data_IF_807423005264
#
_entry.id   IF_807423005264
#
_cell.length_a   1.000
_cell.length_b   1.000
_cell.length_c   1.000
_cell.angle_alpha   90.00
_cell.angle_beta   90.00
_cell.angle_gamma   90.00
#
_symmetry.space_group_name_H-M   'P 1'
#
loop_
_entity.id
_entity.type
_entity.pdbx_description
1 polymer ?
#
# COMPACT_ATOMS: atom_id res chain seq x y z
N UNK A 1 0.36 0.55 18.16
CA UNK A 1 -0.28 0.67 16.26
C UNK A 1 0.52 -0.56 15.73
N UNK A 2 -1.25 -0.63 14.62
CA UNK A 2 -0.94 -1.99 13.94
C UNK A 2 -0.58 -2.04 12.84
N UNK A 3 0.03 -2.24 12.05
CA UNK A 3 0.72 -1.85 10.79
C UNK A 3 0.60 -3.11 9.87
N UNK A 4 -0.28 -3.09 9.10
CA UNK A 4 -1.03 -4.39 8.49
C UNK A 4 -0.45 -4.46 7.03
N UNK A 5 -0.07 -5.03 6.38
CA UNK A 5 0.85 -5.87 4.55
C UNK A 5 -0.11 -6.79 4.17
N UNK A 6 -0.86 -6.00 3.09
CA UNK A 6 -1.45 -7.11 1.72
C UNK A 6 -0.22 -8.05 1.26
N UNK A 7 -0.62 -9.17 1.24
CA UNK A 7 -0.06 -10.40 0.47
C UNK A 7 -0.76 -11.18 -0.89
N UNK A 8 -0.62 -11.02 -1.83
CA UNK A 8 -0.96 -12.13 -2.80
C UNK A 8 0.09 -12.61 -3.86
N UNK A 9 -0.52 -13.72 -4.57
CA UNK A 9 0.62 -13.94 -5.74
C UNK A 9 1.04 -13.04 -6.47
N UNK A 10 2.12 -12.71 -6.94
CA UNK A 10 2.93 -11.93 -7.45
C UNK A 10 3.23 -10.46 -7.00
N UNK A 11 2.68 -10.39 -5.57
CA UNK A 11 3.18 -8.98 -5.37
C UNK A 11 4.53 -8.47 -4.96
N UNK A 12 4.94 -7.49 -5.30
CA UNK A 12 6.05 -6.81 -4.85
C UNK A 12 6.53 -6.87 -3.70
N UNK A 13 7.84 -7.42 -3.65
CA UNK A 13 8.27 -7.58 -1.98
C UNK A 13 9.03 -6.59 -1.96
N UNK A 14 9.94 -6.42 -2.79
CA UNK A 14 10.61 -5.08 -2.56
C UNK A 14 9.65 -3.82 -1.74
N UNK A 15 9.33 -3.44 -2.12
CA UNK A 15 7.73 -2.25 -2.01
C UNK A 15 7.29 -2.52 -1.16
N UNK A 16 7.13 -3.53 0.08
CA UNK A 16 7.16 -3.64 1.47
C UNK A 16 8.40 -3.63 2.16
N UNK A 17 9.32 -4.30 1.91
CA UNK A 17 10.51 -3.94 2.72
C UNK A 17 10.61 -2.63 3.57
N UNK A 18 11.10 -1.72 2.76
CA UNK A 18 11.32 -0.28 3.17
C UNK A 18 10.12 0.30 3.98
N UNK A 19 8.75 0.27 3.65
CA UNK A 19 7.53 1.00 4.27
C UNK A 19 7.85 -0.11 6.22
N UNK A 20 7.98 -1.18 6.03
CA UNK A 20 8.48 -2.31 6.98
C UNK A 20 8.97 -1.94 7.57
N UNK A 21 10.53 -1.50 7.21
CA UNK A 21 11.99 -0.80 7.89
C UNK A 21 11.42 0.57 8.48
N UNK A 22 10.68 1.45 7.74
CA UNK A 22 10.58 2.71 8.81
C UNK A 22 9.05 2.52 10.07
N UNK A 23 8.41 1.10 9.80
CA UNK A 23 7.39 1.35 10.83
C UNK A 23 7.92 -0.10 11.64
N UNK A 24 9.14 -0.25 11.60
CA UNK A 24 9.71 -1.80 12.67
C UNK A 24 9.39 -1.23 14.09
N UNK A 25 8.97 -0.59 14.16
CA UNK A 25 8.53 -0.17 16.12
C UNK A 25 7.34 -0.09 15.90
N UNK A 26 6.38 -0.57 15.78
CA UNK A 26 5.07 -0.97 15.31
C UNK A 26 4.88 -2.29 15.60
N UNK A 27 3.37 -2.64 15.72
CA UNK A 27 3.17 -4.00 15.70
C UNK A 27 2.85 -4.23 13.75
N UNK A 28 4.18 -4.94 13.27
CA UNK A 28 3.92 -5.17 12.11
C UNK A 28 3.00 -6.70 11.75
N UNK A 29 1.87 -6.24 11.09
CA UNK A 29 1.39 -7.99 10.22
C UNK A 29 1.49 -8.10 9.27
N UNK A 30 1.70 -9.05 8.94
CA UNK A 30 0.86 -9.66 7.21
C UNK A 30 -0.58 -10.37 6.80
N UNK A 31 -0.89 -9.95 5.74
CA UNK A 31 -2.61 -10.36 5.65
C UNK A 31 -2.64 -10.92 4.12
N UNK A 32 -3.09 -12.31 4.16
CA UNK A 32 -2.36 -13.10 2.67
C UNK A 32 -4.80 -12.27 2.06
N UNK A 33 -4.45 -12.58 1.12
CA UNK A 33 -5.55 -13.03 -0.02
C UNK A 33 -6.16 -14.55 0.04
N UNK A 34 -5.38 -15.66 0.48
CA UNK A 34 -5.76 -16.81 0.16
C UNK A 34 -4.50 -17.39 1.60
N UNK A 35 -5.56 -18.36 1.91
CA UNK A 35 -4.31 -19.28 2.88
C UNK A 35 -3.01 -19.63 2.62
N UNK A 36 -2.45 -20.10 3.46
CA UNK A 36 -0.83 -20.57 3.06
C UNK A 36 -0.04 -20.14 2.16
N UNK A 37 0.73 -20.33 1.52
CA UNK A 37 2.03 -20.04 1.34
C UNK A 37 1.84 -19.27 -0.10
N UNK A 38 2.37 -17.69 0.06
CA UNK A 38 1.93 -16.69 -1.22
C UNK A 38 3.29 -16.21 -1.70
N UNK A 39 3.86 -16.38 -2.98
CA UNK A 39 4.82 -16.03 -3.66
C UNK A 39 4.78 -14.53 -4.47
N UNK A 40 6.07 -13.75 -4.20
CA UNK A 40 6.22 -12.66 -4.23
C UNK A 40 6.75 -12.17 -5.94
N UNK A 41 6.75 -11.27 -6.38
CA UNK A 41 7.25 -11.45 -7.94
C UNK A 41 8.77 -11.52 -7.87
N UNK A 42 9.61 -11.22 -6.99
CA UNK A 42 10.91 -11.96 -6.84
C UNK A 42 11.26 -13.54 -7.14
N UNK A 43 9.76 -14.19 -6.88
CA UNK A 43 9.82 -15.77 -6.32
C UNK A 43 10.13 -16.53 -4.77
N UNK A 44 10.63 -15.25 -4.24
CA UNK A 44 10.21 -15.59 -2.49
C UNK A 44 8.74 -15.90 -2.16
N UNK A 45 9.05 -17.24 -1.10
CA UNK A 45 7.69 -17.41 -0.84
C UNK A 45 7.63 -16.86 0.81
N UNK A 46 6.20 -16.41 1.41
CA UNK A 46 5.65 -15.51 2.09
C UNK A 46 4.36 -16.61 2.91
N UNK A 47 4.23 -16.84 4.63
CA UNK A 47 3.05 -17.17 5.07
C UNK A 47 2.50 -16.04 5.75
N UNK A 48 1.52 -15.91 5.43
CA UNK A 48 1.03 -14.12 5.77
C UNK A 48 0.58 -14.94 7.35
N UNK A 49 0.93 -14.09 8.40
CA UNK A 49 -0.10 -13.92 9.92
C UNK A 49 -1.66 -14.40 9.49
N UNK A 50 -2.30 -13.70 9.02
CA UNK A 50 -3.98 -14.11 8.83
C UNK A 50 -4.38 -14.19 7.66
N UNK A 51 -5.49 -14.71 7.26
CA UNK A 51 -6.34 -14.25 6.69
C UNK A 51 -7.24 -13.46 6.36
N UNK A 52 -7.62 -12.84 5.19
CA UNK A 52 -8.25 -11.09 5.00
C UNK A 52 -9.69 -11.38 6.05
N UNK A 53 -10.30 -12.38 5.78
CA UNK A 53 -11.43 -12.79 6.33
C UNK A 53 -11.21 -12.42 8.26
N UNK A 54 -9.97 -12.54 8.81
CA UNK A 54 -9.89 -12.30 10.38
C UNK A 54 -9.45 -10.86 10.61
N UNK A 55 -9.44 -10.09 9.58
CA UNK A 55 -8.76 -8.62 9.99
C UNK A 55 -10.14 -7.90 10.78
N UNK A 56 -10.04 -7.57 12.22
CA UNK A 56 -10.95 -6.42 12.80
C UNK A 56 -10.17 -4.96 11.61
N UNK A 57 -11.06 -4.62 11.33
CA UNK A 57 -11.08 -3.19 11.40
C UNK A 57 -10.48 -1.74 12.43
N UNK A 58 -11.08 -2.26 13.57
CA UNK A 58 -10.88 -1.22 14.55
C UNK A 58 -8.88 -1.49 14.82
N UNK A 59 -8.80 -3.18 14.93
CA UNK A 59 -7.08 -3.20 15.37
C UNK A 59 -6.14 -2.44 14.29
N UNK A 60 -6.38 -1.84 13.34
CA UNK A 60 -5.85 -1.24 11.83
C UNK A 60 -5.60 0.37 11.97
N UNK A 61 -4.59 0.50 12.29
CA UNK A 61 -3.98 1.37 12.32
C UNK A 61 -4.01 2.40 10.74
N UNK A 62 -2.77 1.28 10.09
CA UNK A 62 -2.34 1.77 8.68
C UNK A 62 -2.60 0.22 8.03
N UNK A 63 -2.77 0.22 6.80
CA UNK A 63 -2.88 -1.36 6.13
C UNK A 63 -2.21 -0.45 4.13
N UNK A 64 -1.32 -1.25 4.16
CA UNK A 64 -0.14 -1.22 3.22
C UNK A 64 -0.72 -2.35 1.90
N UNK A 65 -0.32 -1.44 1.00
CA UNK A 65 -0.73 -2.48 -0.51
C UNK A 65 0.54 -2.16 -1.28
N UNK A 66 0.95 -3.86 -1.45
CA UNK A 66 2.22 -3.31 -2.52
C UNK A 66 1.81 -3.31 -4.13
N UNK A 67 2.64 -3.02 -4.98
CA UNK A 67 2.47 -3.55 -6.28
C UNK A 67 2.86 -4.63 -6.79
N UNK A 68 3.23 -4.94 -8.15
CA UNK A 68 3.68 -6.39 -8.66
C UNK A 68 2.24 -6.73 -9.41
N UNK A 69 1.92 -7.89 -9.47
CA UNK A 69 0.73 -8.07 -10.06
C UNK A 69 -1.02 -7.81 -9.93
N UNK A 70 -1.26 -7.08 -9.09
CA UNK A 70 -2.13 -6.55 -8.50
C UNK A 70 -3.79 -6.27 -9.62
N UNK A 71 -2.95 -6.21 -10.43
CA UNK A 71 -4.43 -6.25 -11.84
C UNK A 71 -4.91 -7.43 -11.87
N UNK A 72 -4.44 -8.72 -11.77
CA UNK A 72 -5.04 -9.49 -11.66
C UNK A 72 -5.71 -10.53 -10.81
N UNK A 73 -5.90 -9.57 -9.64
CA UNK A 73 -6.12 -9.42 -8.36
C UNK A 73 -7.23 -9.07 -7.80
N UNK A 74 -7.54 -7.62 -9.00
CA UNK A 74 -8.78 -6.78 -8.81
C UNK A 74 -10.28 -7.27 -8.41
N UNK A 75 -10.49 -8.43 -9.29
CA UNK A 75 -11.58 -9.77 -9.37
C UNK A 75 -11.65 -10.67 -8.24
N UNK A 76 -10.96 -10.95 -7.84
CA UNK A 76 -10.67 -12.13 -7.42
C UNK A 76 -11.24 -12.48 -6.33
N UNK A 77 -11.08 -11.23 -5.21
CA UNK A 77 -11.53 -11.70 -3.79
C UNK A 77 -12.66 -10.22 -3.11
N UNK A 78 -13.77 -10.69 -2.84
CA UNK A 78 -14.92 -9.96 -2.68
C UNK A 78 -15.02 -8.76 -1.44
N UNK A 79 -13.70 -9.86 -0.66
CA UNK A 79 -13.58 -9.14 0.83
C UNK A 79 -12.59 -7.98 0.90
N UNK A 80 -11.60 -7.93 -0.06
CA UNK A 80 -10.63 -6.75 -0.29
C UNK A 80 -11.16 -5.58 -0.34
N UNK A 81 -12.16 -5.44 -1.55
CA UNK A 81 -13.18 -4.43 -1.27
C UNK A 81 -13.74 -4.11 -0.18
N UNK A 82 -14.56 -4.71 0.53
CA UNK A 82 -15.31 -4.60 1.66
C UNK A 82 -14.45 -4.26 2.68
N UNK A 83 -13.40 -4.94 3.09
CA UNK A 83 -12.22 -4.19 3.70
C UNK A 83 -11.96 -3.45 3.70
N UNK A 84 -11.29 -2.58 2.61
CA UNK A 84 -11.05 -1.47 2.27
C UNK A 84 -12.15 -0.29 2.32
N UNK A 85 -13.27 -0.50 1.86
CA UNK A 85 -14.37 0.67 2.14
C UNK A 85 -14.36 0.71 3.53
N UNK A 86 -14.42 -0.07 4.59
CA UNK A 86 -14.92 -0.14 6.31
C UNK A 86 -13.38 0.67 6.52
N UNK A 87 -12.20 0.19 6.05
CA UNK A 87 -11.03 1.25 6.43
C UNK A 87 -11.24 2.93 6.46
N UNK A 88 -11.50 2.76 5.19
CA UNK A 88 -11.72 4.27 4.84
C UNK A 88 -12.71 4.98 5.58
N UNK A 89 -14.02 4.36 5.75
CA UNK A 89 -15.28 4.62 6.61
C UNK A 89 -14.51 5.09 7.77
N UNK A 90 -13.98 4.43 8.37
CA UNK A 90 -13.31 4.08 9.48
C UNK A 90 -12.20 5.64 9.70
N UNK A 91 -11.61 6.08 8.64
CA UNK A 91 -10.49 6.86 8.79
C UNK A 91 -9.13 6.35 8.81
N UNK A 92 -8.85 4.84 8.65
CA UNK A 92 -7.85 4.45 8.60
C UNK A 92 -7.01 4.59 8.19
N UNK A 93 -5.39 4.57 8.04
CA UNK A 93 -4.77 4.90 6.77
C UNK A 93 -4.35 4.00 6.10
N UNK A 94 -4.71 4.23 4.94
CA UNK A 94 -4.36 3.40 3.59
C UNK A 94 -3.34 3.58 2.59
N UNK A 95 -2.49 2.90 2.32
CA UNK A 95 -0.84 3.35 1.66
C UNK A 95 -0.76 2.31 0.39
N UNK A 96 -0.95 2.61 -0.91
CA UNK A 96 -0.82 1.89 -1.79
C UNK A 96 0.69 2.43 -3.12
N UNK A 97 1.11 1.46 -3.61
CA UNK A 97 2.44 1.75 -4.16
C UNK A 97 1.91 1.01 -5.77
N UNK A 98 3.04 1.85 -6.85
CA UNK A 98 3.02 1.00 -8.08
C UNK A 98 1.90 0.21 -8.66
N UNK A 99 1.27 -0.90 -8.76
CA UNK A 99 0.40 -1.33 -8.80
C UNK A 99 -0.81 -2.04 -7.99
N UNK A 100 -0.61 -1.77 -6.81
CA UNK A 100 -1.27 -1.19 -5.21
C UNK A 100 -2.82 -0.52 -5.33
N UNK A 101 -2.52 0.87 -6.23
CA UNK A 101 -4.05 1.42 -5.89
C UNK A 101 -4.45 0.92 -6.99
N UNK A 102 -4.29 -0.05 -7.97
CA UNK A 102 -5.53 -1.20 -8.75
C UNK A 102 -6.44 -1.60 -7.76
N UNK A 103 -6.35 -2.08 -7.04
CA UNK A 103 -6.96 -2.58 -5.95
C UNK A 103 -8.00 -1.91 -5.03
N UNK A 104 -7.32 -0.53 -5.02
CA UNK A 104 -8.72 0.40 -4.58
C UNK A 104 -9.72 1.00 -5.32
N UNK A 105 -9.57 0.58 -7.03
CA UNK A 105 -10.28 1.47 -7.93
C UNK A 105 -11.77 0.73 -8.13
N UNK A 106 -12.28 -0.35 -7.61
CA UNK A 106 -13.66 -0.85 -7.29
C UNK A 106 -14.00 -0.41 -5.75
N UNK A 107 -13.66 0.75 -5.44
CA UNK A 107 -13.85 0.76 -4.20
C UNK A 107 -14.60 2.33 -4.15
N UNK A 108 -14.84 3.35 -2.71
CA UNK A 108 -15.01 4.43 -2.32
C UNK A 108 -13.64 4.92 -1.92
N UNK A 109 -13.06 4.29 -1.73
CA UNK A 109 -11.57 5.26 -1.14
C UNK A 109 -10.93 6.08 -2.09
N UNK A 110 -11.27 5.91 -3.63
CA UNK A 110 -10.67 7.03 -4.52
C UNK A 110 -11.53 7.78 -4.52
N UNK A 111 -12.86 7.66 -4.14
CA UNK A 111 -13.91 9.21 -4.34
C UNK A 111 -13.60 10.14 -4.19
N UNK A 112 -13.23 11.02 -5.44
CA UNK A 112 -13.02 12.88 -5.18
C UNK A 112 -11.74 12.52 -4.74
N UNK A 113 -10.91 12.01 -4.59
CA UNK A 113 -9.34 11.74 -4.57
C UNK A 113 -7.89 11.90 -5.43
N UNK A 114 -7.55 12.54 -5.03
CA UNK A 114 -6.06 12.83 -5.80
C UNK A 114 -5.65 11.34 -5.82
N UNK A 115 -4.58 10.33 -6.43
CA UNK A 115 -3.86 9.84 -6.93
C UNK A 115 -2.90 9.23 -7.57
N UNK A 116 -1.87 8.90 -7.28
CA UNK A 116 -1.13 8.37 -8.44
C UNK A 116 -0.79 6.43 -8.44
N UNK A 117 -0.22 6.52 -9.65
CA UNK A 117 -0.10 4.72 -9.85
C UNK A 117 0.92 4.36 -10.92
N UNK A 118 1.08 3.21 -10.70
CA UNK A 118 2.20 2.65 -12.25
C UNK A 118 3.54 2.85 -11.94
N UNK A 119 4.71 2.79 -13.08
CA UNK A 119 6.04 3.52 -12.98
C UNK A 119 6.21 5.02 -13.41
N UNK A 120 5.59 5.19 -14.60
CA UNK A 120 5.30 6.86 -14.58
C UNK A 120 3.59 7.22 -15.79
N UNK A 121 3.69 6.94 -16.70
CA UNK A 121 2.11 7.65 -17.07
C UNK A 121 1.16 6.41 -16.76
N UNK A 122 -0.02 6.75 -16.27
CA UNK A 122 -1.07 5.28 -16.32
C UNK A 122 -1.30 4.44 -17.51
N UNK A 123 -0.97 2.95 -17.07
CA UNK A 123 -0.99 2.31 -18.35
C UNK A 123 -2.64 2.32 -18.95
N UNK A 124 -2.90 2.19 -20.37
CA UNK A 124 -4.00 2.82 -20.97
C UNK A 124 -5.21 1.10 -20.11
N UNK A 125 -4.50 -0.11 -19.97
CA UNK A 125 -5.61 -1.17 -19.62
C UNK A 125 -5.93 -1.02 -17.60
N UNK A 126 -4.96 0.30 -17.74
CA UNK A 126 -5.59 0.54 -15.69
C UNK A 126 -6.33 1.49 -15.42
N UNK A 127 -6.51 3.19 -16.98
CA UNK A 127 -6.92 3.48 -16.87
C UNK A 127 -8.40 3.34 -16.46
N UNK A 128 -9.22 2.41 -17.45
CA UNK A 128 -10.37 1.92 -17.35
C UNK A 128 -11.35 1.63 -15.53
N UNK A 129 -10.32 1.46 -15.30
CA UNK A 129 -10.79 0.68 -14.11
C UNK A 129 -10.56 2.46 -12.87
N UNK A 130 -9.90 3.38 -13.26
CA UNK A 130 -9.69 4.43 -12.13
C UNK A 130 -11.38 5.59 -12.75
N UNK A 131 -12.31 4.80 -12.45
CA UNK A 131 -13.63 6.00 -12.68
C UNK A 131 -13.99 7.29 -11.80
N UNK A 132 -13.09 6.92 -10.33
CA UNK A 132 -13.80 7.67 -9.03
C UNK A 132 -12.80 9.02 -8.92
N UNK A 133 -11.50 8.65 -9.24
CA UNK A 133 -10.20 9.31 -8.73
C UNK A 133 -10.20 10.12 -9.87
N UNK A 134 -8.90 11.37 -9.38
CA UNK A 134 -8.24 12.11 -9.99
C UNK A 134 -6.86 11.64 -10.13
N UNK A 135 -6.48 10.80 -11.06
CA UNK A 135 -5.05 10.46 -11.32
C UNK A 135 -4.08 11.91 -11.72
N UNK A 136 -2.91 11.88 -10.86
CA UNK A 136 -2.01 13.12 -11.09
C UNK A 136 -0.41 12.61 -11.19
N UNK A 137 0.31 13.12 -12.02
CA UNK A 137 1.64 12.68 -12.46
C UNK A 137 2.75 13.31 -11.30
N UNK A 138 2.32 12.74 -10.03
CA UNK A 138 3.31 13.11 -9.33
C UNK A 138 4.20 11.37 -8.09
N UNK A 139 4.93 11.71 -7.74
CA UNK A 139 5.79 10.56 -7.18
C UNK A 139 4.96 10.02 -6.20
N UNK A 140 4.51 10.72 -5.43
CA UNK A 140 3.83 10.08 -4.26
C UNK A 140 2.61 11.09 -4.22
N UNK A 141 1.35 10.68 -3.43
CA UNK A 141 0.45 11.77 -3.33
C UNK A 141 -0.26 11.18 -1.93
N UNK A 142 -0.57 12.41 -1.11
CA UNK A 142 -1.44 11.89 -0.05
C UNK A 142 -2.91 12.93 0.40
N UNK A 143 -3.63 11.83 0.22
CA UNK A 143 -4.88 12.87 -0.07
C UNK A 143 -5.75 12.68 1.50
N UNK A 144 -5.76 13.18 2.18
CA UNK A 144 -6.21 12.91 4.00
C UNK A 144 -5.82 11.86 4.17
N UNK A 145 -6.49 10.71 4.60
CA UNK A 145 -5.85 9.30 4.58
C UNK A 145 -5.32 8.01 4.20
N UNK A 146 -5.30 8.46 2.56
CA UNK A 146 -4.83 7.81 1.85
C UNK A 146 -3.60 8.45 1.10
N UNK A 147 -2.61 7.08 0.82
CA UNK A 147 -1.51 7.64 0.45
C UNK A 147 -1.25 6.56 -0.85
N UNK A 148 -0.69 7.62 -1.84
CA UNK A 148 -0.49 6.54 -3.10
C UNK A 148 0.75 6.90 -3.63
N UNK A 149 1.50 5.84 -4.38
CA UNK A 149 2.93 6.06 -4.91
C UNK A 149 3.21 5.60 -6.04
N UNK A 150 4.07 5.90 -6.99
CA UNK A 150 4.67 5.26 -8.05
C UNK A 150 5.95 4.07 -7.51
N UNK A 151 5.75 3.07 -8.56
CA UNK A 151 7.05 1.63 -8.28
C UNK A 151 8.62 2.87 -7.82
N UNK A 152 8.58 3.44 -8.81
CA UNK A 152 10.18 4.25 -8.32
C UNK A 152 10.15 4.99 -7.52
N UNK A 153 8.93 5.03 -6.88
CA UNK A 153 9.32 6.34 -5.56
C UNK A 153 9.02 5.77 -4.06
N UNK A 154 9.63 4.15 -4.16
CA UNK A 154 9.99 3.27 -2.65
C UNK A 154 10.36 4.06 -1.64
N UNK A 155 11.47 5.00 -1.47
CA UNK A 155 11.87 5.78 -0.77
C UNK A 155 11.11 6.52 -0.13
N UNK A 156 10.54 7.73 -0.82
CA UNK A 156 9.55 8.20 -0.60
C UNK A 156 7.86 8.26 -0.47
N UNK A 157 7.68 7.19 -0.76
CA UNK A 157 6.31 6.52 -0.50
C UNK A 157 6.76 5.81 1.32
N UNK A 158 7.72 5.08 1.70
CA UNK A 158 8.20 5.02 2.76
C UNK A 158 8.14 5.83 4.00
N UNK A 159 8.87 7.02 3.61
CA UNK A 159 8.44 8.02 4.43
C UNK A 159 7.57 9.32 4.51
N UNK A 160 6.56 8.99 3.71
CA UNK A 160 5.47 9.61 3.81
C UNK A 160 4.42 9.18 4.32
N UNK A 161 4.63 7.58 4.53
CA UNK A 161 3.99 6.27 5.80
C UNK A 161 4.20 7.15 6.73
N UNK A 162 5.72 7.30 7.13
CA UNK A 162 6.66 7.32 8.30
C UNK A 162 5.67 8.79 9.04
N UNK A 163 5.82 9.60 8.14
CA UNK A 163 5.19 11.13 8.10
C UNK A 163 4.18 10.50 8.66
N UNK A 164 2.99 10.54 7.92
CA UNK A 164 1.50 10.04 8.35
C UNK A 164 1.18 9.38 9.46
N UNK A 165 2.14 8.54 9.92
CA UNK A 165 1.83 7.53 11.20
C UNK A 165 2.77 8.31 12.05
N UNK A 166 3.38 9.53 12.33
CA UNK A 166 4.29 10.16 13.10
C UNK A 166 5.33 9.33 13.83
N UNK A 167 5.88 8.32 13.03
CA UNK A 167 6.94 8.12 13.51
C UNK A 167 8.58 8.89 13.74
N UNK A 168 8.52 9.87 12.92
CA UNK A 168 9.51 10.48 12.88
C UNK A 168 9.76 11.45 14.29
N UNK A 169 10.64 11.71 15.11
CA UNK A 169 11.02 12.45 15.85
C UNK A 169 11.09 14.19 15.66
N UNK A 170 12.01 13.86 14.55
CA UNK A 170 12.40 15.56 13.60
C UNK A 170 12.23 15.58 12.11
N UNK A 171 12.17 16.47 11.56
CA UNK A 171 12.38 16.34 9.95
C UNK A 171 13.75 15.66 9.79
N UNK A 172 14.97 16.47 10.27
CA UNK A 172 16.63 15.87 10.48
C UNK A 172 16.32 13.55 9.73
N UNK A 173 15.16 13.48 10.84
CA UNK A 173 14.92 11.83 11.16
C UNK A 173 14.30 11.75 9.97
N UNK A 174 13.70 12.43 9.40
CA UNK A 174 12.62 12.07 8.27
C UNK A 174 13.51 11.94 7.33
N UNK A 175 14.45 13.16 6.82
CA UNK A 175 15.23 13.02 5.51
C UNK A 175 16.57 12.06 5.87
N UNK A 176 17.17 11.71 7.28
CA UNK A 176 18.28 10.52 6.90
C UNK A 176 17.53 9.34 6.87
N UNK A 177 16.25 8.83 7.27
CA UNK A 177 15.59 7.53 6.69
C UNK A 177 15.48 7.51 5.35
N UNK A 178 15.32 9.27 4.54
CA UNK A 178 15.18 8.89 3.48
C UNK A 178 15.87 8.70 2.51
N UNK A 179 17.03 9.63 2.72
CA UNK A 179 18.47 9.29 2.34
C UNK A 179 19.00 7.86 2.48
N UNK A 180 18.79 6.57 3.50
CA UNK A 180 19.53 5.59 3.41
C UNK A 180 18.62 4.76 2.68
N UNK A 181 17.58 5.17 2.76
CA UNK A 181 16.35 3.83 2.16
C UNK A 181 17.06 4.36 -0.13
N UNK A 182 17.35 5.74 -0.56
CA UNK A 182 17.83 5.61 -1.58
C UNK A 182 19.28 5.66 -1.83
N UNK A 183 19.78 5.38 -0.67
CA UNK A 183 21.24 5.19 -1.39
C UNK A 183 21.43 3.26 -1.09
N UNK A 184 20.19 2.31 -1.02
CA UNK A 184 20.02 1.45 -0.97
C UNK A 184 19.67 0.62 -2.50
N UNK A 185 19.57 1.28 -3.55
CA UNK A 185 19.03 1.27 -4.59
C UNK A 185 20.45 0.84 -5.51
#
# INVERSE_FOLDING_TARGET
MNSYFLLYDGFSGYEMVFPAFILRKTNVKTVGLKDGRIISEENMGYTPDFHISEINVDDVDIFIIPGGSALQHLNDNSLLPKLLNELHSKNKVIAAICGGPVLLANTSVLENKRFTAGGGELPENWQKNFTKGKYVIEDVVVDENIITAKGVAVASFAVAIGKKMGIFSSAEQEKQNYELIKEIR
#
